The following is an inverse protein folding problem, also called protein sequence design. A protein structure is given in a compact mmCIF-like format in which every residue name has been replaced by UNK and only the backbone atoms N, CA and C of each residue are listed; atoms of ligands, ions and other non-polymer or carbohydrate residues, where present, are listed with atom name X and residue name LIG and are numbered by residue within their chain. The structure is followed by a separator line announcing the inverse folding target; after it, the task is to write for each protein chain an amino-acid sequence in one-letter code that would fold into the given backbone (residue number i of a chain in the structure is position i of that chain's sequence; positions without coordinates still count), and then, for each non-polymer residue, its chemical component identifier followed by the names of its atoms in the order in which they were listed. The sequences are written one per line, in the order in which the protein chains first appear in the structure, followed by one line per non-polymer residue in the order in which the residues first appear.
data_IF_317745982162
#
_entry.id   IF_317745982162
#
_cell.length_a   1.000
_cell.length_b   1.000
_cell.length_c   1.000
_cell.angle_alpha   90.00
_cell.angle_beta   90.00
_cell.angle_gamma   90.00
#
_symmetry.space_group_name_H-M   'P 1'
#
loop_
_entity.id
_entity.type
_entity.pdbx_description
1 polymer ?
#
# COMPACT_ATOMS: atom_id res chain seq x y z
N UNK A 1 -1.25 18.09 -25.94
CA UNK A 1 -0.66 17.37 -24.86
C UNK A 1 -0.77 15.82 -25.22
N UNK A 2 0.40 15.34 -25.79
CA UNK A 2 0.35 14.15 -26.07
C UNK A 2 -0.03 12.97 -25.06
N UNK A 3 -0.92 12.36 -25.27
CA UNK A 3 -1.58 11.14 -24.56
C UNK A 3 -0.23 10.38 -24.28
N UNK A 4 0.56 10.16 -23.74
CA UNK A 4 1.44 9.19 -23.06
C UNK A 4 0.45 8.18 -22.61
N UNK A 5 0.33 7.23 -23.94
CA UNK A 5 -0.03 5.80 -23.67
C UNK A 5 0.58 5.23 -22.17
N UNK A 6 -0.27 4.74 -21.12
CA UNK A 6 0.28 4.32 -19.93
C UNK A 6 0.82 2.75 -20.85
N UNK A 7 2.07 2.48 -20.97
CA UNK A 7 2.75 0.93 -20.59
C UNK A 7 2.33 -0.30 -19.99
N UNK A 8 2.09 -0.98 -20.44
CA UNK A 8 1.98 -2.36 -19.56
C UNK A 8 3.21 -2.48 -18.57
N UNK A 9 3.01 -2.37 -17.45
CA UNK A 9 3.67 -2.35 -16.22
C UNK A 9 3.97 -3.79 -16.05
N UNK A 10 5.26 -3.95 -15.58
CA UNK A 10 5.83 -5.40 -14.93
C UNK A 10 7.04 -5.41 -14.09
N UNK A 11 6.62 -4.82 -13.08
CA UNK A 11 7.96 -3.91 -12.24
C UNK A 11 8.78 -4.92 -11.80
N UNK A 12 8.32 -6.28 -11.82
CA UNK A 12 9.58 -7.58 -11.40
C UNK A 12 10.73 -7.75 -12.76
N UNK A 13 9.67 -7.75 -14.10
CA UNK A 13 10.72 -8.11 -15.26
C UNK A 13 11.23 -6.28 -15.57
N UNK A 14 11.10 -5.06 -15.20
CA UNK A 14 11.65 -3.83 -15.07
C UNK A 14 13.01 -4.05 -14.62
N UNK A 15 12.58 -4.27 -12.86
CA UNK A 15 13.54 -4.64 -11.74
C UNK A 15 14.91 -5.94 -12.34
N UNK A 16 13.97 -7.13 -12.83
CA UNK A 16 15.26 -8.15 -13.52
C UNK A 16 16.03 -7.59 -14.81
N UNK A 17 15.65 -6.41 -15.53
CA UNK A 17 16.25 -5.72 -16.67
C UNK A 17 16.90 -5.08 -16.60
N UNK A 18 17.28 -4.27 -15.23
CA UNK A 18 17.98 -3.07 -14.32
C UNK A 18 19.04 -3.90 -13.63
N UNK A 19 18.70 -5.26 -13.11
CA UNK A 19 19.78 -5.50 -12.19
C UNK A 19 20.30 -6.77 -13.03
N UNK A 20 19.68 -7.28 -14.13
CA UNK A 20 19.90 -8.71 -14.70
C UNK A 20 19.50 -9.64 -13.85
N UNK A 21 20.05 -11.33 -14.66
CA UNK A 21 18.79 -12.33 -14.13
C UNK A 21 19.88 -13.55 -13.27
N UNK A 22 21.09 -12.61 -12.53
CA UNK A 22 22.09 -13.45 -11.76
C UNK A 22 21.36 -13.48 -10.07
N UNK A 23 20.65 -12.30 -10.09
CA UNK A 23 19.84 -12.04 -8.93
C UNK A 23 18.74 -11.85 -8.96
N UNK A 24 17.57 -12.94 -8.01
CA UNK A 24 16.28 -12.84 -8.13
C UNK A 24 15.65 -10.69 -7.76
N UNK A 25 15.40 -10.34 -8.33
CA UNK A 25 14.75 -8.89 -8.10
C UNK A 25 13.19 -8.63 -7.18
N UNK A 26 13.36 -8.52 -5.98
CA UNK A 26 11.91 -8.71 -5.49
C UNK A 26 11.51 -6.73 -5.06
N UNK A 27 10.37 -6.66 -5.72
CA UNK A 27 9.55 -5.23 -6.21
C UNK A 27 8.38 -5.26 -5.15
N UNK A 28 7.71 -3.95 -4.48
CA UNK A 28 6.88 -3.80 -4.01
C UNK A 28 5.72 -4.12 -4.63
N UNK A 29 5.41 -3.37 -5.81
CA UNK A 29 4.43 -3.86 -6.66
C UNK A 29 3.98 -5.37 -6.94
N UNK A 30 2.41 -5.64 -7.29
CA UNK A 30 2.27 -6.79 -8.18
C UNK A 30 2.78 -7.05 -9.49
N UNK A 31 3.21 -8.25 -9.60
CA UNK A 31 3.63 -8.38 -10.61
C UNK A 31 3.02 -9.40 -11.56
N UNK A 32 2.70 -9.03 -12.49
CA UNK A 32 1.93 -10.55 -13.12
C UNK A 32 2.84 -11.65 -13.42
N UNK A 33 2.14 -13.13 -13.65
CA UNK A 33 1.01 -13.10 -14.40
C UNK A 33 0.12 -13.23 -12.86
N UNK A 34 -1.27 -12.92 -13.10
CA UNK A 34 -2.04 -13.33 -11.51
C UNK A 34 -1.82 -14.36 -10.94
N UNK A 35 -1.68 -14.40 -9.67
CA UNK A 35 -1.16 -15.62 -9.07
C UNK A 35 -3.10 -16.19 -8.39
N UNK A 36 -3.19 -17.22 -9.01
CA UNK A 36 -4.72 -17.99 -8.48
C UNK A 36 -3.81 -18.89 -7.28
N UNK A 37 -3.21 -18.92 -6.61
CA UNK A 37 -2.35 -19.82 -5.56
C UNK A 37 -2.64 -19.32 -4.35
N UNK A 38 -3.08 -20.29 -2.97
CA UNK A 38 -3.28 -19.58 -1.56
C UNK A 38 -4.64 -18.56 -1.72
N UNK A 39 -4.67 -18.10 -0.22
CA UNK A 39 -5.34 -17.33 0.77
C UNK A 39 -5.34 -15.58 0.10
N UNK A 40 -4.07 -15.38 -0.57
CA UNK A 40 -4.20 -14.02 -0.80
C UNK A 40 -3.00 -13.97 -2.42
N UNK A 41 -3.85 -13.29 -3.20
CA UNK A 41 -3.06 -13.42 -4.42
C UNK A 41 -2.06 -12.20 -4.55
N UNK A 42 -1.21 -11.96 -4.34
CA UNK A 42 0.34 -11.08 -4.74
C UNK A 42 1.22 -12.07 -4.44
N UNK A 43 2.55 -11.04 -5.46
CA UNK A 43 3.91 -11.77 -4.71
C UNK A 43 4.35 -11.06 -3.37
N UNK A 44 5.17 -12.11 -2.87
CA UNK A 44 5.78 -11.98 -1.30
C UNK A 44 6.98 -11.79 -1.66
N UNK A 45 7.40 -10.17 -1.43
CA UNK A 45 8.64 -9.90 -1.86
C UNK A 45 9.69 -10.25 -1.00
N UNK A 46 9.41 -11.02 0.12
CA UNK A 46 10.24 -11.73 1.34
C UNK A 46 10.51 -12.76 1.19
N UNK A 47 10.40 -13.67 0.52
CA UNK A 47 10.07 -15.04 0.46
C UNK A 47 11.03 -16.10 -0.42
N UNK A 48 12.59 -15.47 -0.76
CA UNK A 48 13.65 -16.22 -0.97
C UNK A 48 13.70 -17.44 -1.08
N UNK A 49 13.69 -17.96 -2.61
CA UNK A 49 13.97 -19.76 -2.50
C UNK A 49 15.35 -20.02 -3.16
N UNK A 50 16.34 -20.54 -2.55
CA UNK A 50 17.89 -20.53 -3.62
C UNK A 50 18.40 -19.99 -4.05
N UNK A 51 18.19 -18.93 -4.36
CA UNK A 51 18.98 -17.61 -5.33
C UNK A 51 19.64 -16.55 -4.27
N UNK A 52 20.54 -15.96 -4.31
CA UNK A 52 20.79 -14.41 -4.16
C UNK A 52 19.81 -13.45 -4.34
N UNK A 53 19.22 -12.71 -3.35
CA UNK A 53 17.68 -11.70 -3.67
C UNK A 53 18.01 -10.39 -3.15
N UNK A 54 17.51 -9.72 -4.07
CA UNK A 54 17.03 -8.30 -3.57
C UNK A 54 15.97 -7.79 -2.83
N UNK A 55 15.76 -6.92 -1.65
CA UNK A 55 14.38 -7.43 -1.46
C UNK A 55 14.79 -5.44 -0.80
N UNK A 56 13.46 -4.74 -0.74
CA UNK A 56 12.67 -3.99 -0.46
C UNK A 56 12.82 -3.12 1.25
N UNK A 57 13.08 -4.34 1.94
CA UNK A 57 12.68 -4.62 3.71
C UNK A 57 14.01 -3.91 3.86
N UNK A 58 14.79 -3.42 3.42
CA UNK A 58 15.79 -2.96 4.35
C UNK A 58 16.62 -4.21 4.98
N UNK A 59 16.26 -5.15 5.32
CA UNK A 59 16.42 -6.40 6.36
C UNK A 59 17.49 -7.34 5.39
N UNK A 60 18.83 -7.24 6.00
CA UNK A 60 20.01 -8.47 5.70
C UNK A 60 19.61 -9.70 6.24
N UNK A 61 19.34 -10.51 5.02
CA UNK A 61 19.44 -11.96 5.83
C UNK A 61 20.53 -12.87 4.80
N UNK A 62 20.79 -14.33 5.55
CA UNK A 62 21.68 -14.90 4.58
C UNK A 62 21.44 -15.28 3.11
N UNK A 63 21.70 -14.79 1.95
CA UNK A 63 21.24 -15.07 0.59
C UNK A 63 20.38 -13.65 0.34
N UNK A 64 20.47 -12.71 0.79
CA UNK A 64 19.71 -11.45 0.48
C UNK A 64 20.37 -10.11 0.56
N UNK A 65 20.39 -9.07 -0.49
CA UNK A 65 20.89 -7.75 -0.09
C UNK A 65 19.72 -6.82 -0.26
N UNK A 66 19.63 -6.00 0.84
CA UNK A 66 18.76 -5.01 0.35
C UNK A 66 19.12 -3.97 -0.91
N UNK A 67 18.21 -2.90 -1.59
CA UNK A 67 17.98 -2.44 -2.77
C UNK A 67 19.21 -1.04 -2.77
N UNK A 68 19.33 -0.90 -1.11
CA UNK A 68 20.00 0.49 -0.91
C UNK A 68 21.51 -0.06 -0.47
N UNK A 69 21.48 -1.48 0.03
CA UNK A 69 22.92 -1.82 0.06
C UNK A 69 23.63 -1.99 -1.27
N UNK A 70 22.61 -2.24 -2.32
CA UNK A 70 22.88 -2.33 -3.83
C UNK A 70 23.12 -1.29 -4.77
N UNK A 71 22.35 0.04 -4.64
CA UNK A 71 22.52 1.30 -4.43
C UNK A 71 24.40 1.95 -4.05
N UNK A 72 24.90 1.21 -3.09
CA UNK A 72 26.42 1.71 -2.99
C UNK A 72 27.12 1.64 -4.09
N UNK A 73 27.31 0.50 -4.86
CA UNK A 73 28.03 -0.11 -6.28
C UNK A 73 27.33 0.37 -7.31
N UNK A 74 25.95 0.63 -7.59
CA UNK A 74 25.37 1.14 -8.43
C UNK A 74 24.53 2.84 -8.35
N UNK A 75 24.93 4.06 -7.79
CA UNK A 75 24.46 4.93 -7.41
C UNK A 75 23.70 5.96 -8.56
N UNK A 76 24.05 5.51 -10.36
CA UNK A 76 23.47 6.31 -11.26
C UNK A 76 21.98 4.94 -11.28
N UNK A 77 21.52 4.51 -10.08
CA UNK A 77 20.65 3.90 -10.69
C UNK A 77 19.58 4.77 -9.20
N UNK A 78 20.00 5.34 -8.58
CA UNK A 78 19.23 6.07 -7.02
C UNK A 78 18.00 6.33 -7.71
N UNK A 79 17.53 6.75 -8.69
CA UNK A 79 16.13 7.76 -9.25
C UNK A 79 15.05 6.50 -9.29
N UNK A 80 15.64 5.60 -10.47
CA UNK A 80 14.39 4.41 -10.66
C UNK A 80 14.26 3.58 -8.93
N UNK A 81 15.47 3.49 -8.14
CA UNK A 81 15.16 2.25 -7.02
C UNK A 81 14.20 3.16 -5.98
N UNK A 82 14.76 4.43 -5.71
CA UNK A 82 14.05 5.53 -4.61
C UNK A 82 12.53 5.96 -5.33
N UNK A 83 12.26 6.22 -6.41
CA UNK A 83 11.12 6.30 -7.17
C UNK A 83 10.19 5.13 -6.80
N UNK A 84 10.51 3.64 -7.17
CA UNK A 84 9.72 2.70 -6.65
C UNK A 84 9.59 2.60 -4.95
N UNK A 85 10.00 3.23 -4.06
CA UNK A 85 10.26 2.71 -2.78
C UNK A 85 10.93 1.57 -2.20
N UNK A 86 12.34 1.16 -3.26
CA UNK A 86 12.43 -0.10 -2.85
C UNK A 86 14.31 0.22 -2.11
N UNK A 87 14.70 1.71 -1.62
CA UNK A 87 15.19 2.04 -1.04
C UNK A 87 16.37 3.51 -1.50
N UNK A 88 17.33 3.74 -1.00
CA UNK A 88 17.73 4.73 -1.54
C UNK A 88 17.50 5.77 -0.27
N UNK A 89 17.66 7.49 -1.02
CA UNK A 89 17.31 8.48 0.02
C UNK A 89 16.08 8.67 0.04
N UNK A 90 15.16 8.41 0.29
CA UNK A 90 13.47 8.24 0.34
C UNK A 90 12.90 9.61 1.39
N UNK A 91 12.11 10.13 0.55
CA UNK A 91 10.93 11.42 1.62
C UNK A 91 9.61 11.42 1.13
N UNK A 92 9.09 11.94 1.70
CA UNK A 92 7.48 12.37 1.33
C UNK A 92 7.39 13.64 0.74
N UNK A 93 6.58 13.58 -0.11
CA UNK A 93 6.29 15.00 -0.10
C UNK A 93 5.45 15.60 0.88
N UNK A 94 4.92 17.55 1.02
CA UNK A 94 4.76 17.85 1.55
C UNK A 94 2.69 17.46 1.57
N UNK A 95 2.00 17.68 2.65
CA UNK A 95 1.05 17.15 2.25
C UNK A 95 -0.27 18.08 1.62
N UNK A 96 -0.68 18.17 0.54
CA UNK A 96 -1.40 19.55 0.00
C UNK A 96 -2.68 19.88 0.55
N UNK A 97 -3.21 21.32 0.68
CA UNK A 97 -4.58 20.94 1.09
C UNK A 97 -5.76 20.54 0.47
N UNK A 98 -5.46 20.35 -1.20
CA UNK A 98 -6.51 19.45 -1.44
C UNK A 98 -6.77 18.04 -0.86
N UNK A 99 -5.52 17.22 -0.14
CA UNK A 99 -5.42 16.12 0.28
C UNK A 99 -6.78 15.61 0.89
N UNK A 100 -7.69 15.57 1.60
CA UNK A 100 -8.65 15.26 2.34
C UNK A 100 -9.63 15.16 1.04
N UNK A 101 -10.13 15.93 0.06
CA UNK A 101 -11.00 15.95 -1.18
C UNK A 101 -10.64 14.80 -2.17
N UNK A 102 -8.91 14.63 -2.10
CA UNK A 102 -8.70 13.98 -3.09
C UNK A 102 -8.72 12.24 -2.27
N UNK A 103 -8.32 12.66 -1.49
CA UNK A 103 -8.54 10.83 -0.18
C UNK A 103 -9.98 10.35 -0.52
N UNK A 104 -11.26 11.40 0.04
CA UNK A 104 -12.54 11.19 0.06
C UNK A 104 -13.04 10.44 -1.93
N UNK A 105 -12.46 11.28 -2.55
CA UNK A 105 -12.93 10.74 -4.04
C UNK A 105 -12.49 9.86 -4.35
N UNK A 106 -10.99 9.48 -4.04
CA UNK A 106 -10.37 8.31 -4.66
C UNK A 106 -10.57 7.11 -3.51
N UNK A 107 -10.82 7.22 -2.38
CA UNK A 107 -11.63 5.73 -1.51
C UNK A 107 -13.19 5.75 -2.12
N UNK A 108 -14.08 6.55 -2.39
CA UNK A 108 -14.86 6.11 -2.87
C UNK A 108 -14.85 5.87 -4.44
N UNK A 109 -13.87 5.83 -5.29
CA UNK A 109 -13.47 4.79 -6.21
C UNK A 109 -12.79 3.65 -5.87
N UNK A 110 -12.16 3.62 -5.07
CA UNK A 110 -11.59 2.07 -4.80
C UNK A 110 -12.61 1.34 -3.81
N UNK A 111 -13.25 1.61 -2.85
CA UNK A 111 -14.44 0.82 -2.43
C UNK A 111 -15.69 0.49 -3.59
N UNK A 112 -16.28 1.16 -4.09
CA UNK A 112 -17.50 1.12 -4.65
C UNK A 112 -17.10 0.54 -6.36
N UNK A 113 -16.29 0.52 -6.97
CA UNK A 113 -15.78 0.35 -8.11
C UNK A 113 -14.53 -0.23 -8.73
N UNK A 114 -13.41 0.06 -7.83
CA UNK A 114 -12.13 -0.86 -8.63
C UNK A 114 -12.16 -2.14 -7.57
N UNK A 115 -12.28 -2.05 -6.15
CA UNK A 115 -12.61 -3.22 -5.18
C UNK A 115 -13.36 -4.69 -6.12
N UNK A 116 -14.91 -3.86 -5.59
CA UNK A 116 -15.69 -4.79 -6.45
C UNK A 116 -15.53 -5.29 -7.84
N UNK A 117 -14.50 -5.22 -8.84
CA UNK A 117 -14.26 -5.91 -10.24
C UNK A 117 -13.58 -6.77 -9.72
N UNK A 118 -12.69 -6.94 -8.54
CA UNK A 118 -11.95 -7.54 -8.26
C UNK A 118 -12.82 -8.79 -7.57
N UNK A 119 -13.39 -8.61 -6.64
CA UNK A 119 -13.93 -9.48 -5.77
C UNK A 119 -14.94 -10.93 -6.85
N UNK A 120 -15.83 -10.18 -7.97
CA UNK A 120 -16.33 -10.78 -8.64
C UNK A 120 -15.43 -11.45 -9.45
N UNK A 121 -14.39 -11.58 -9.72
CA UNK A 121 -13.66 -12.06 -10.40
C UNK A 121 -13.14 -13.87 -9.50
N UNK A 122 -12.79 -13.17 -8.33
CA UNK A 122 -11.85 -14.05 -7.46
C UNK A 122 -12.34 -14.18 -5.76
N UNK A 123 -13.30 -13.70 -5.31
CA UNK A 123 -13.57 -13.35 -4.10
C UNK A 123 -12.99 -12.55 -3.49
N UNK A 124 -11.94 -12.01 -3.69
CA UNK A 124 -10.90 -10.87 -3.02
C UNK A 124 -10.69 -9.48 -3.54
N UNK A 125 -11.31 -8.54 -2.56
CA UNK A 125 -11.37 -7.08 -2.66
C UNK A 125 -10.07 -6.06 -2.43
N UNK A 126 -8.96 -6.24 -1.75
CA UNK A 126 -7.91 -5.83 -1.31
C UNK A 126 -7.22 -5.33 -2.47
N UNK A 127 -6.27 -4.35 -2.30
CA UNK A 127 -5.24 -3.40 -3.22
C UNK A 127 -4.08 -3.78 -2.68
N UNK A 128 -3.26 -2.90 -3.60
CA UNK A 128 -1.39 -2.92 -3.41
C UNK A 128 -1.40 -1.24 -3.35
N UNK A 129 -0.12 -1.20 -3.00
CA UNK A 129 0.43 0.02 -4.13
C UNK A 129 1.26 -0.46 -5.40
N UNK A 130 0.55 0.53 -5.98
CA UNK A 130 1.12 0.38 -7.64
C UNK A 130 1.49 1.81 -7.81
N UNK A 131 2.79 2.10 -8.00
CA UNK A 131 3.62 3.26 -8.64
C UNK A 131 2.70 4.28 -9.08
N UNK A 132 2.67 5.43 -8.19
CA UNK A 132 1.83 6.61 -8.72
C UNK A 132 0.64 6.31 -8.15
N UNK A 133 0.44 5.44 -6.90
CA UNK A 133 -0.87 5.54 -6.47
C UNK A 133 -1.17 4.08 -5.93
N UNK A 134 -2.58 3.57 -6.14
CA UNK A 134 -2.60 2.32 -5.72
C UNK A 134 -3.75 1.42 -7.55
N UNK A 135 -3.85 0.15 -6.72
CA UNK A 135 -4.24 -0.88 -7.70
C UNK A 135 -4.39 -2.20 -7.22
N UNK A 136 -5.19 -3.18 -7.89
CA UNK A 136 -5.71 -4.33 -7.70
C UNK A 136 -4.12 -5.33 -7.56
N UNK A 137 -3.57 -6.44 -7.35
CA UNK A 137 -2.92 -7.25 -7.79
C UNK A 137 -3.75 -7.55 -8.78
N UNK A 138 -2.43 -8.33 -9.85
CA UNK A 138 -3.09 -8.55 -11.13
C UNK A 138 -3.85 -10.11 -10.61
N UNK A 139 -5.24 -10.06 -11.48
CA UNK A 139 -6.04 -11.40 -11.35
C UNK A 139 -6.69 -11.93 -12.53
N UNK A 140 -7.46 -12.68 -12.46
CA UNK A 140 -8.34 -13.50 -13.71
C UNK A 140 -7.39 -14.18 -14.86
N UNK A 141 -7.88 -13.12 -16.16
CA UNK A 141 -6.93 -13.12 -17.08
C UNK A 141 -5.60 -12.33 -17.08
N UNK A 142 -5.23 -12.09 -15.96
CA UNK A 142 -3.93 -11.19 -16.04
C UNK A 142 -4.15 -9.68 -15.92
N UNK A 143 -5.54 -9.29 -15.55
CA UNK A 143 -5.53 -7.99 -15.23
C UNK A 143 -5.75 -7.12 -14.36
N UNK A 144 -4.79 -5.78 -14.11
CA UNK A 144 -4.74 -5.38 -13.67
C UNK A 144 -5.87 -3.60 -13.50
N UNK A 145 -5.85 -3.11 -12.33
CA UNK A 145 -6.99 -2.09 -12.49
C UNK A 145 -6.35 -1.42 -11.56
N UNK A 146 -5.74 -0.02 -11.88
CA UNK A 146 -4.92 0.84 -10.55
C UNK A 146 -5.25 2.41 -11.34
N UNK A 147 -5.31 2.93 -9.97
CA UNK A 147 -5.04 4.79 -10.31
C UNK A 147 -3.61 4.94 -10.28
N UNK A 148 -3.39 5.61 -11.32
CA UNK A 148 -1.89 6.39 -11.19
C UNK A 148 -2.16 8.28 -11.72
N UNK A 149 -1.84 8.71 -10.76
CA UNK A 149 -2.36 9.83 -10.35
C UNK A 149 -3.34 10.29 -10.60
N UNK A 150 -3.81 11.46 -11.70
CA UNK A 150 -5.21 11.12 -12.16
C UNK A 150 -6.07 10.36 -12.94
N UNK A 151 -5.46 9.10 -13.58
CA UNK A 151 -5.85 8.58 -14.66
C UNK A 151 -6.43 7.07 -13.75
N UNK A 152 -7.31 6.63 -14.15
CA UNK A 152 -7.86 5.17 -14.11
C UNK A 152 -6.95 4.00 -15.48
N UNK A 153 -6.51 3.07 -15.34
CA UNK A 153 -6.20 2.27 -15.91
C UNK A 153 -6.53 0.68 -16.28
N UNK A 154 -6.75 0.39 -16.61
CA UNK A 154 -7.22 -0.94 -17.09
C UNK A 154 -6.02 -1.93 -17.93
N UNK A 155 -5.23 -3.16 -17.59
CA UNK A 155 -4.40 -3.66 -18.04
C UNK A 155 -4.71 -4.95 -18.20
N UNK A 156 -4.95 -5.71 -18.80
CA UNK A 156 -4.76 -6.70 -19.59
C UNK A 156 -3.86 -7.38 -20.32
N UNK A 157 -3.09 -8.40 -19.59
CA UNK A 157 -2.08 -8.53 -20.00
C UNK A 157 -0.91 -7.47 -20.29
N UNK A 158 -0.40 -7.54 -21.70
CA UNK A 158 0.01 -6.46 -22.68
C UNK A 158 -0.39 -5.12 -23.26
N UNK A 159 -1.74 -5.38 -22.71
CA UNK A 159 -2.97 -3.95 -23.43
C UNK A 159 -2.89 -3.57 -21.98
N UNK A 160 -3.02 -2.48 -22.49
CA UNK A 160 -3.33 -0.69 -21.42
C UNK A 160 -4.54 0.21 -22.02
N UNK A 161 -5.56 0.07 -21.59
CA UNK A 161 -6.50 1.36 -21.56
C UNK A 161 -6.11 2.38 -20.16
N UNK A 162 -6.49 3.70 -20.84
CA UNK A 162 -6.42 4.52 -19.39
C UNK A 162 -7.51 5.84 -19.51
N UNK A 163 -7.99 6.31 -18.63
CA UNK A 163 -9.08 7.65 -18.54
C UNK A 163 -8.72 8.47 -17.62
N UNK A 164 -9.05 9.66 -17.93
CA UNK A 164 -9.29 10.31 -16.23
C UNK A 164 -9.96 9.61 -15.55
N UNK A 165 -9.84 10.35 -14.32
CA UNK A 165 -10.67 10.18 -13.20
C UNK A 165 -11.86 11.43 -13.33
N UNK A 166 -13.13 10.74 -13.54
CA UNK A 166 -14.26 12.20 -13.63
C UNK A 166 -15.24 11.80 -12.87
N UNK A 167 -16.17 10.85 -12.82
CA UNK A 167 -17.27 10.15 -11.89
C UNK A 167 -16.74 9.03 -11.86
N UNK A 168 -17.96 8.16 -10.76
CA UNK A 168 -17.67 6.62 -10.24
C UNK A 168 -18.70 6.11 -11.19
N UNK A 169 -19.61 6.51 -12.16
CA UNK A 169 -20.44 6.44 -12.97
C UNK A 169 -19.09 5.82 -14.42
N UNK A 170 -18.73 7.08 -14.82
CA UNK A 170 -17.49 6.99 -15.67
C UNK A 170 -16.45 6.05 -15.74
N UNK A 171 -16.07 6.52 -14.35
CA UNK A 171 -14.96 4.76 -14.10
C UNK A 171 -15.59 3.60 -14.30
N UNK A 172 -17.07 3.15 -13.59
CA UNK A 172 -17.61 2.16 -13.82
C UNK A 172 -18.02 1.35 -14.89
N UNK A 173 -18.28 2.64 -16.10
CA UNK A 173 -18.71 2.79 -17.63
C UNK A 173 -17.58 1.86 -18.30
N UNK A 174 -16.12 2.80 -17.75
CA UNK A 174 -14.80 2.27 -18.42
C UNK A 174 -14.18 1.00 -18.55
N UNK A 175 -14.66 0.51 -16.81
CA UNK A 175 -14.17 -1.01 -16.79
C UNK A 175 -14.78 -1.91 -16.70
N UNK A 176 -16.24 -1.77 -17.40
CA UNK A 176 -17.66 -2.45 -17.94
C UNK A 176 -18.15 -3.50 -16.61
N UNK A 177 -18.57 -2.26 -15.47
CA UNK A 177 -18.89 -2.63 -14.83
C UNK A 177 -20.22 -1.77 -13.66
N UNK A 178 -21.02 -2.66 -12.60
CA UNK A 178 -21.75 -1.18 -11.80
C UNK A 178 -21.05 -1.48 -10.72
N UNK A 179 -21.49 0.14 -10.50
CA UNK A 179 -21.27 0.41 -8.72
C UNK A 179 -21.71 -0.28 -8.00
N UNK A 180 -20.84 -1.19 -7.21
CA UNK A 180 -21.08 -1.70 -5.66
C UNK A 180 -21.22 -1.19 -4.38
N UNK A 181 -22.46 -0.91 -4.07
CA UNK A 181 -21.95 -0.60 -2.56
C UNK A 181 -22.19 -1.35 -1.28
N UNK A 182 -21.94 -2.30 -1.58
CA UNK A 182 -21.86 -3.61 -0.60
C UNK A 182 -20.96 -4.18 -0.55
N UNK A 183 -20.11 -4.58 -1.31
CA UNK A 183 -19.01 -5.75 -1.54
C UNK A 183 -17.56 -5.03 -0.48
N UNK A 184 -17.19 -3.70 -0.97
CA UNK A 184 -15.75 -3.71 -0.46
C UNK A 184 -15.84 -2.44 0.92
N UNK A 185 -17.71 -2.03 0.96
CA UNK A 185 -17.93 -0.62 1.87
C UNK A 185 -18.01 -1.11 3.57
N UNK A 186 -17.08 -0.43 3.84
CA UNK A 186 -17.16 -0.57 5.50
C UNK A 186 -17.61 0.03 6.39
N UNK A 187 -17.88 0.59 8.21
CA UNK A 187 -18.17 1.44 8.37
C UNK A 187 -17.97 2.92 8.15
N UNK A 188 -16.65 3.04 7.64
CA UNK A 188 -15.67 4.04 7.56
C UNK A 188 -16.01 4.66 6.35
N UNK A 189 -16.80 3.66 5.11
CA UNK A 189 -16.25 3.96 4.21
C UNK A 189 -16.84 5.40 4.06
N UNK A 190 -16.75 6.36 2.86
CA UNK A 190 -17.43 7.73 2.32
C UNK A 190 -18.70 6.88 1.94
N UNK A 191 -19.71 7.58 2.02
CA UNK A 191 -20.91 7.34 1.42
C UNK A 191 -20.46 7.68 0.38
N UNK A 192 -21.48 6.60 -0.73
CA UNK A 192 -21.43 6.83 -2.23
C UNK A 192 -21.44 7.99 -2.70
N UNK A 193 -22.48 8.91 -2.71
CA UNK A 193 -22.95 9.87 -2.96
C UNK A 193 -23.55 10.16 -3.98
N UNK A 194 -23.37 10.70 -4.92
CA UNK A 194 -23.75 11.04 -6.47
C UNK A 194 -23.10 10.97 -6.67
N UNK A 195 -22.69 9.74 -8.00
CA UNK A 195 -22.34 8.77 -8.75
C UNK A 195 -22.04 9.45 -10.34
N UNK A 196 -22.64 10.85 -10.66
CA UNK A 196 -22.34 11.33 -11.46
C UNK A 196 -21.58 12.79 -11.21
N UNK A 197 -21.45 12.98 -10.16
CA UNK A 197 -20.86 14.25 -9.63
C UNK A 197 -19.14 14.12 -9.58
N UNK A 198 -18.62 15.48 -10.52
CA UNK A 198 -17.25 15.15 -10.44
C UNK A 198 -16.65 14.95 -9.09
N UNK A 199 -15.75 13.85 -9.11
CA UNK A 199 -14.42 13.18 -8.25
C UNK A 199 -13.63 14.41 -8.14
N UNK A 200 -13.50 15.37 -7.01
CA UNK A 200 -12.28 16.10 -6.63
C UNK A 200 -10.92 15.36 -6.59
N UNK A 201 -10.49 15.39 -7.62
CA UNK A 201 -8.95 14.45 -7.51
C UNK A 201 -8.14 15.65 -8.14
N UNK A 202 -7.42 16.19 -6.72
CA UNK A 202 -6.25 16.67 -7.21
C UNK A 202 -4.93 16.12 -7.60
N UNK A 203 -4.16 16.55 -9.04
CA UNK A 203 -2.79 16.01 -8.99
C UNK A 203 -1.69 15.88 -8.11
N UNK A 204 -1.51 17.29 -7.45
CA UNK A 204 -0.81 16.67 -6.31
C UNK A 204 -0.84 15.97 -5.06
N UNK A 205 -2.21 15.96 -4.40
CA UNK A 205 -2.93 15.35 -3.85
C UNK A 205 -2.85 13.77 -3.79
N UNK A 206 -3.11 13.48 -4.82
CA UNK A 206 -3.33 12.42 -6.03
C UNK A 206 -1.13 11.40 -5.65
N UNK A 207 -0.45 12.23 -6.18
CA UNK A 207 0.76 11.65 -5.78
C UNK A 207 1.09 11.94 -4.57
N UNK A 208 0.70 12.52 -3.86
CA UNK A 208 1.24 12.65 -2.28
C UNK A 208 0.51 11.44 -1.89
N UNK A 209 -0.92 10.62 -2.31
CA UNK A 209 -1.17 9.74 -1.83
C UNK A 209 -0.46 8.04 -2.37
N UNK A 210 -0.02 8.50 -3.66
CA UNK A 210 0.97 7.03 -4.16
C UNK A 210 2.25 6.90 -3.45
N UNK A 211 2.93 8.30 -2.77
CA UNK A 211 4.43 8.24 -2.15
C UNK A 211 3.81 7.91 -0.26
N UNK A 212 2.42 8.23 -0.54
CA UNK A 212 2.38 7.58 0.75
C UNK A 212 2.07 6.68 1.29
N UNK A 213 1.25 5.79 0.14
CA UNK A 213 0.80 4.37 0.25
C UNK A 213 1.88 3.39 -0.08
N UNK A 214 3.83 3.91 -0.82
CA UNK A 214 4.40 3.13 -0.95
C UNK A 214 5.41 3.30 0.12
N UNK A 215 5.71 4.54 0.57
CA UNK A 215 6.26 4.41 2.49
C UNK A 215 5.44 3.69 3.05
N UNK A 216 4.45 3.42 3.45
CA UNK A 216 3.61 2.36 4.24
C UNK A 216 4.01 1.33 3.73
N UNK A 217 3.47 0.78 2.31
CA UNK A 217 4.16 -0.78 1.96
C UNK A 217 5.57 -1.29 2.05
N UNK A 218 6.21 -0.30 1.90
CA UNK A 218 7.62 -0.62 2.31
C UNK A 218 8.08 -0.84 3.73
N UNK A 219 7.59 0.29 4.94
CA UNK A 219 7.90 -0.31 5.87
C UNK A 219 6.89 -1.49 6.73
N UNK A 220 5.47 -1.73 5.96
CA UNK A 220 4.86 -3.04 6.47
C UNK A 220 5.35 -3.99 6.02
N UNK A 221 6.12 -4.06 5.03
CA UNK A 221 7.25 -5.57 4.44
C UNK A 221 8.35 -5.09 5.19
N UNK A 222 8.79 -4.22 5.61
CA UNK A 222 9.62 -4.45 6.58
C UNK A 222 9.24 -4.99 7.88
N UNK A 223 8.45 -4.50 8.61
CA UNK A 223 8.20 -5.09 10.22
C UNK A 223 7.39 -6.45 9.81
N UNK A 224 7.12 -7.05 8.65
CA UNK A 224 6.40 -8.01 8.46
C UNK A 224 7.84 -9.15 8.39
N UNK A 225 8.78 -8.66 7.71
CA UNK A 225 10.06 -9.43 7.34
C UNK A 225 10.50 -9.73 8.66
N UNK A 226 10.55 -9.21 9.74
CA UNK A 226 11.33 -9.17 10.98
C UNK A 226 11.05 -10.69 11.44
N UNK A 227 12.27 -11.35 11.86
CA UNK A 227 11.86 -12.43 12.69
C UNK A 227 11.23 -12.66 13.99
N UNK A 228 10.58 -11.34 14.51
CA UNK A 228 10.15 -10.69 15.62
C UNK A 228 9.07 -11.08 15.81
N UNK A 229 8.24 -11.03 14.22
CA UNK A 229 7.08 -10.93 13.78
C UNK A 229 6.72 -11.99 13.48
N UNK A 230 5.33 -12.61 14.97
CA UNK A 230 5.02 -13.89 14.99
C UNK A 230 3.48 -13.83 14.29
N UNK A 231 3.08 -15.06 13.33
CA UNK A 231 1.92 -14.91 12.24
C UNK A 231 1.77 -13.60 11.28
N UNK A 232 2.88 -13.38 10.92
CA UNK A 232 2.46 -12.03 10.22
C UNK A 232 1.90 -11.92 8.87
N UNK A 233 0.50 -11.29 8.73
CA UNK A 233 -0.18 -10.86 7.39
C UNK A 233 0.14 -10.47 6.40
N UNK A 234 0.36 -10.56 5.02
CA UNK A 234 0.93 -9.58 4.11
C UNK A 234 -0.02 -8.21 4.06
N UNK A 235 1.16 -7.26 3.60
CA UNK A 235 0.39 -5.99 3.31
C UNK A 235 -0.98 -5.86 2.60
N UNK A 236 -1.70 -5.18 3.25
CA UNK A 236 -2.46 -5.04 1.99
C UNK A 236 -3.46 -3.73 2.04
N UNK A 237 -3.76 -2.97 1.09
CA UNK A 237 -4.81 -1.77 1.31
C UNK A 237 -6.37 -2.46 1.25
N UNK A 238 -6.60 -1.87 2.67
CA UNK A 238 -8.14 -2.36 2.93
C UNK A 238 -9.14 -1.52 2.17
N UNK A 239 -9.50 -1.62 1.45
CA UNK A 239 -10.74 0.00 0.06
C UNK A 239 -11.77 0.21 1.13
N UNK A 240 -11.83 -0.38 2.16
CA UNK A 240 -13.47 0.07 2.87
C UNK A 240 -12.49 0.92 4.20
N UNK A 241 -11.52 1.22 4.72
CA UNK A 241 -11.18 1.92 5.40
C UNK A 241 -9.85 2.89 4.59
N UNK A 242 -9.41 2.56 3.50
CA UNK A 242 -8.68 3.18 2.44
C UNK A 242 -7.17 3.56 2.92
N UNK A 243 -6.54 2.12 3.67
CA UNK A 243 -5.12 2.42 4.59
C UNK A 243 -4.75 0.90 4.42
N UNK A 244 -3.22 0.86 3.63
CA UNK A 244 -2.47 -0.29 3.88
C UNK A 244 -2.13 -0.97 5.56
N UNK A 245 -2.36 -1.99 5.55
CA UNK A 245 -1.95 -2.56 6.65
C UNK A 245 -1.72 -4.23 6.62
N UNK A 246 -0.97 -4.53 7.71
CA UNK A 246 -0.94 -5.58 8.16
C UNK A 246 -1.49 -6.03 9.70
N UNK A 247 -1.28 -7.57 9.85
CA UNK A 247 -1.56 -7.96 11.60
C UNK A 247 -0.67 -8.82 11.63
N UNK A 248 0.10 -8.79 12.91
CA UNK A 248 1.22 -9.32 13.82
C UNK A 248 0.29 -9.53 15.04
N UNK A 249 1.15 -10.87 15.29
CA UNK A 249 0.86 -11.60 16.57
C UNK A 249 0.17 -12.89 16.71
N UNK A 250 0.66 -13.52 18.00
CA UNK A 250 0.23 -15.05 18.09
C UNK A 250 -1.52 -14.67 18.66
N UNK A 251 -1.88 -15.86 19.38
CA UNK A 251 -3.63 -15.80 19.40
C UNK A 251 -3.97 -15.20 20.72
N UNK A 252 -2.97 -14.93 21.63
CA UNK A 252 -2.86 -13.57 22.36
C UNK A 252 -2.54 -12.46 22.28
N UNK A 253 -1.68 -12.08 21.19
CA UNK A 253 -0.67 -10.77 21.46
C UNK A 253 -0.85 -10.53 20.15
N UNK A 254 -1.95 -10.10 19.80
CA UNK A 254 -2.05 -9.75 18.36
C UNK A 254 -2.49 -7.78 17.99
N UNK A 255 -2.41 -7.49 16.89
CA UNK A 255 -2.14 -6.52 16.43
C UNK A 255 -2.83 -5.90 14.91
N UNK A 256 -3.36 -4.81 14.35
CA UNK A 256 -2.95 -4.45 13.60
C UNK A 256 -2.10 -3.28 12.97
N UNK A 257 -1.32 -3.11 11.99
CA UNK A 257 -0.54 -2.39 12.40
C UNK A 257 -0.34 -1.71 10.89
N UNK A 258 -0.75 -0.24 10.22
CA UNK A 258 -1.34 0.20 9.34
C UNK A 258 -0.70 1.77 9.21
N UNK A 259 -0.92 2.18 8.04
CA UNK A 259 -1.20 3.57 7.47
C UNK A 259 -1.75 4.60 7.12
N UNK A 260 -2.69 4.79 7.29
CA UNK A 260 -4.05 5.53 7.11
C UNK A 260 -3.69 7.15 6.67
N UNK A 261 -4.45 7.45 5.32
CA UNK A 261 -3.80 8.85 4.56
C UNK A 261 -5.09 9.73 5.22
N UNK A 262 -5.85 9.60 6.76
CA UNK A 262 -6.19 10.51 7.32
C UNK A 262 -8.09 9.55 7.55
N UNK A 263 -8.40 10.19 8.32
CA UNK A 263 -10.07 9.80 8.82
C UNK A 263 -11.11 11.13 9.32
N UNK A 264 -12.04 10.52 9.25
CA UNK A 264 -13.17 11.98 9.85
C UNK A 264 -12.41 12.47 11.78
N UNK A 265 -11.83 11.50 12.22
CA UNK A 265 -11.15 11.82 13.90
C UNK A 265 -9.65 12.61 13.60
N UNK A 266 -9.31 11.56 12.44
CA UNK A 266 -7.42 12.54 12.84
C UNK A 266 -7.63 12.89 10.95
N UNK A 267 -7.61 14.14 10.71
CA UNK A 267 -7.35 14.56 8.74
C UNK A 267 -6.36 14.18 8.33
N UNK A 268 -4.98 14.44 9.13
CA UNK A 268 -4.10 14.04 7.99
C UNK A 268 -3.55 12.68 8.62
N UNK A 269 -2.33 12.29 7.08
CA UNK A 269 -1.96 11.54 7.70
C UNK A 269 -1.51 10.81 8.89
N UNK A 270 -1.51 9.60 8.92
CA UNK A 270 -0.72 9.06 10.35
C UNK A 270 -0.83 7.38 10.21
N UNK A 271 0.00 6.91 10.86
CA UNK A 271 0.83 5.43 11.25
C UNK A 271 -0.12 4.80 12.50
N UNK A 272 -0.64 3.80 12.69
CA UNK A 272 -1.16 3.37 13.94
C UNK A 272 -0.79 1.57 14.14
N UNK A 273 -1.25 1.56 15.28
CA UNK A 273 -1.40 -0.09 16.15
C UNK A 273 -2.32 0.17 16.43
N UNK A 274 -3.48 -0.78 16.06
CA UNK A 274 -4.60 -1.20 17.33
C UNK A 274 -4.14 -2.30 17.91
N UNK A 275 -4.88 -2.51 19.07
CA UNK A 275 -5.23 -3.62 19.97
C UNK A 275 -6.37 -4.18 19.51
N UNK A 276 -6.13 -6.23 19.55
CA UNK A 276 -6.96 -6.95 18.83
C UNK A 276 -7.53 -7.52 20.68
N UNK A 277 -7.24 -7.41 21.75
CA UNK A 277 -7.20 -8.03 22.88
C UNK A 277 -6.23 -6.90 24.19
N UNK A 278 -7.02 -6.01 24.25
CA UNK A 278 -6.81 -4.85 25.52
C UNK A 278 -6.17 -5.25 26.02
N UNK A 279 -7.30 -6.35 26.73
CA UNK A 279 -7.14 -6.84 28.53
C UNK A 279 -6.28 -8.13 28.46
N UNK A 280 -5.80 -8.52 27.27
CA UNK A 280 -4.74 -9.65 27.60
C UNK A 280 -3.35 -9.24 27.40
N UNK A 281 -2.90 -7.71 26.97
CA UNK A 281 -1.55 -7.47 26.96
C UNK A 281 -2.11 -6.08 28.46
N UNK A 282 -0.32 -5.71 28.75
CA UNK A 282 -0.68 -4.67 30.07
C UNK A 282 -0.59 -2.96 29.47
N UNK A 283 -1.26 -3.11 29.24
CA UNK A 283 -1.48 -1.68 28.66
C UNK A 283 -2.10 -0.79 29.63
N UNK A 284 -0.98 0.39 30.05
CA UNK A 284 -1.24 1.40 31.27
C UNK A 284 -1.89 2.52 30.35
N UNK A 285 -3.01 2.71 30.79
CA UNK A 285 -3.74 3.80 30.14
C UNK A 285 -3.00 5.09 30.28
N UNK A 286 -2.81 5.52 31.36
CA UNK A 286 -2.24 6.94 31.81
C UNK A 286 -0.92 7.04 31.14
N UNK A 287 -0.44 5.99 30.09
CA UNK A 287 1.37 6.39 29.13
C UNK A 287 0.40 6.81 28.03
N UNK A 288 1.34 7.94 27.52
CA UNK A 288 0.83 8.85 26.41
C UNK A 288 1.23 8.30 25.09
N UNK A 289 1.96 6.54 25.32
CA UNK A 289 2.15 6.32 23.84
C UNK A 289 0.25 5.66 23.63
N UNK A 290 -0.15 5.29 24.02
CA UNK A 290 -1.08 4.76 23.44
C UNK A 290 -2.70 6.02 23.45
N UNK A 291 -2.28 6.45 22.60
CA UNK A 291 -2.93 8.27 22.62
C UNK A 291 -4.18 7.95 21.53
N UNK A 292 -4.26 6.58 21.01
CA UNK A 292 -5.30 6.81 19.54
C UNK A 292 -7.25 6.94 20.24
N UNK A 293 -7.81 7.86 19.36
CA UNK A 293 -8.64 8.31 19.96
C UNK A 293 -10.25 7.45 19.72
N UNK A 294 -9.72 6.60 18.83
CA UNK A 294 -11.20 5.51 18.49
C UNK A 294 -10.98 3.99 18.75
N UNK A 295 -9.84 3.72 19.18
CA UNK A 295 -9.52 2.78 19.19
C UNK A 295 -8.23 2.50 20.50
N UNK A 296 -8.27 1.42 21.05
CA UNK A 296 -7.16 1.14 21.91
C UNK A 296 -5.92 0.83 21.23
N UNK A 297 -4.87 1.67 21.14
CA UNK A 297 -3.90 1.58 20.31
C UNK A 297 -2.97 3.02 20.62
N UNK A 298 -1.65 2.79 19.18
CA UNK A 298 -1.37 4.16 19.32
C UNK A 298 -1.12 4.68 18.11
N UNK A 299 -0.83 6.20 17.81
CA UNK A 299 -0.79 7.08 16.72
C UNK A 299 0.28 7.64 16.66
N UNK A 300 1.22 7.42 15.52
CA UNK A 300 1.86 8.77 14.63
C UNK A 300 1.74 9.32 13.76
N UNK A 301 1.72 10.80 14.03
CA UNK A 301 0.82 11.71 12.62
C UNK A 301 1.94 12.09 11.75
N UNK A 302 1.43 12.18 10.62
CA UNK A 302 2.95 12.48 9.96
C UNK A 302 3.12 13.97 10.18
N UNK A 303 2.52 15.14 10.95
CA UNK A 303 3.21 16.13 11.45
C UNK A 303 4.17 16.03 13.07
N UNK A 304 4.13 14.39 13.23
CA UNK A 304 5.19 14.57 13.85
C UNK A 304 6.11 13.63 13.88
N UNK A 305 6.40 13.38 12.63
CA UNK A 305 7.71 12.57 11.60
C UNK A 305 9.09 13.71 12.10
N UNK A 306 10.06 13.18 12.42
CA UNK A 306 11.17 13.23 12.52
C UNK A 306 11.91 13.42 10.68
N UNK A 307 13.02 14.54 10.76
CA UNK A 307 13.54 14.22 9.65
C UNK A 307 14.26 13.20 8.83
N UNK A 308 14.00 11.97 9.13
CA UNK A 308 14.83 10.57 9.09
C UNK A 308 14.23 10.03 7.69
N UNK A 309 14.47 9.14 6.86
CA UNK A 309 13.72 8.53 6.38
C UNK A 309 12.35 8.08 6.86
N UNK A 310 11.27 8.41 6.07
CA UNK A 310 10.13 7.62 6.65
C UNK A 310 9.66 6.75 6.75
N UNK A 311 10.27 5.68 5.84
CA UNK A 311 10.02 4.43 6.04
C UNK A 311 10.59 3.78 7.18
N UNK A 312 11.91 4.19 7.56
CA UNK A 312 12.58 3.76 8.66
C UNK A 312 11.96 4.79 10.27
N UNK A 313 11.53 5.35 10.12
CA UNK A 313 10.38 6.34 10.81
C UNK A 313 9.00 5.34 11.34
N UNK A 314 8.53 5.00 10.26
CA UNK A 314 6.99 4.15 10.45
C UNK A 314 7.68 2.46 10.99
N UNK A 315 8.69 1.54 10.49
CA UNK A 315 9.15 1.25 10.40
C UNK A 315 9.67 0.44 12.43
N UNK A 316 9.67 1.61 12.66
CA UNK A 316 10.75 1.90 14.12
C UNK A 316 9.19 2.07 14.80
N UNK A 317 8.42 2.83 14.27
CA UNK A 317 7.33 2.82 15.25
C UNK A 317 6.21 1.33 15.21
N UNK A 318 6.56 0.95 13.95
CA UNK A 318 5.64 -0.78 14.58
C UNK A 318 6.01 -1.56 14.95
N UNK A 319 7.46 -1.65 14.87
CA UNK A 319 8.45 -2.70 15.61
C UNK A 319 8.56 -2.74 16.95
N UNK A 320 8.46 -0.96 17.62
CA UNK A 320 8.72 -0.79 19.01
C UNK A 320 7.29 -1.47 19.60
N UNK A 321 6.25 -1.14 18.80
CA UNK A 321 4.87 -1.37 19.93
C UNK A 321 4.92 -2.61 19.28
N UNK A 322 4.83 -3.28 18.40
CA UNK A 322 5.13 -4.93 17.99
C UNK A 322 5.47 -5.96 19.40
N UNK A 323 6.94 -5.41 19.90
CA UNK A 323 7.59 -5.87 21.26
C UNK A 323 7.10 -5.56 22.36
N UNK A 324 6.36 -4.79 22.27
CA UNK A 324 5.43 -4.25 23.48
C UNK A 324 4.27 -5.18 24.15
N UNK A 325 3.73 -5.16 22.85
CA UNK A 325 2.37 -6.17 22.42
C UNK A 325 2.58 -7.78 22.95
N UNK A 326 4.12 -8.09 22.32
CA UNK A 326 4.16 -9.49 22.27
C UNK A 326 5.11 -9.75 24.09
N UNK A 327 4.87 -8.52 24.77
CA UNK A 327 5.60 -9.19 26.44
C UNK A 327 4.29 -9.77 27.37
#
# INVERSE_FOLDING_TARGET
MKSMNAEARDASKEATDLVGNAILTHVLEPPPPAVDDGEWFADDPVAPRGAPALVPTGIQRPGTTSWSSWLGDHPHQAAWVTERWLGGVRSLPAAPASLVDTRVALHRLAAYVIAPVRHRANGKFGLRWTLGGFGTPFFGDNRQIRVEGTQLIDQRAGHVTSVPVTTLQAAADFLDTTIDTETAAEHDSPPVGDVNETLAVDPAAANFLGNWYGMAFAALESVRADDASVDASRPQLWPGHFDPAIEIGDENHRGSYGASPGDDAIPEPYLYVSVWWPDRVNIDAADPLWNAPSFTGAVLKLADFDDGDPVDVAGNFFGSIRDLIAR
#
